data_IF_041366474009
#
_entry.id   IF_041366474009
#
_cell.length_a   1.000
_cell.length_b   1.000
_cell.length_c   1.000
_cell.angle_alpha   90.00
_cell.angle_beta   90.00
_cell.angle_gamma   90.00
#
_symmetry.space_group_name_H-M   'P 1'
#
loop_
_entity.id
_entity.type
_entity.pdbx_description
1 polymer ?
#
# COMPACT_ATOMS: atom_id res chain seq x y z
N UNK A 1 -3.72 26.02 -8.58
CA UNK A 1 -2.32 26.26 -7.45
C UNK A 1 -3.33 27.25 -6.46
N UNK A 2 -2.60 26.72 -5.58
CA UNK A 2 -3.80 26.79 -3.72
C UNK A 2 -3.20 26.63 -2.83
N UNK A 3 -3.23 28.15 -2.20
CA UNK A 3 -1.92 28.56 -0.89
C UNK A 3 -1.84 27.75 0.28
N UNK A 4 -2.34 26.25 0.22
CA UNK A 4 -2.77 25.25 0.89
C UNK A 4 -1.83 24.06 0.71
N UNK A 5 -1.80 23.19 1.78
CA UNK A 5 -0.91 21.80 2.18
C UNK A 5 -1.74 20.63 1.57
N UNK A 6 -0.93 20.07 0.25
CA UNK A 6 -1.83 18.86 -0.31
C UNK A 6 -0.66 18.04 0.20
N UNK A 7 -1.77 16.85 0.86
CA UNK A 7 -0.48 15.70 1.55
C UNK A 7 -1.40 14.61 0.94
N UNK A 8 -1.09 13.57 1.65
CA UNK A 8 -1.18 11.73 1.12
C UNK A 8 -0.70 11.72 -0.17
N UNK A 9 0.00 11.96 -1.41
CA UNK A 9 -0.41 11.69 -2.41
C UNK A 9 -0.38 10.22 -2.78
N UNK A 10 -1.24 9.85 -3.86
CA UNK A 10 -1.62 8.06 -4.29
C UNK A 10 -1.98 8.37 -5.76
N UNK A 11 -1.04 7.17 -6.44
CA UNK A 11 -0.96 7.33 -7.84
C UNK A 11 -1.07 6.00 -8.74
N UNK A 12 -1.46 5.78 -9.86
CA UNK A 12 -1.53 4.54 -10.62
C UNK A 12 -1.34 5.22 -12.16
N UNK A 13 -1.13 4.19 -12.67
CA UNK A 13 -1.06 3.66 -14.44
C UNK A 13 -2.14 3.37 -15.04
N UNK A 14 -2.97 4.19 -15.85
CA UNK A 14 -4.48 3.47 -16.23
C UNK A 14 -3.84 2.38 -17.83
N UNK A 15 -4.60 2.21 -18.36
CA UNK A 15 -4.78 1.12 -19.48
C UNK A 15 -4.16 2.19 -20.65
N UNK A 16 -4.33 3.38 -20.69
CA UNK A 16 -3.72 3.98 -21.84
C UNK A 16 -2.72 4.46 -22.19
N UNK A 17 -1.78 4.23 -20.95
CA UNK A 17 -0.18 4.98 -20.53
C UNK A 17 -0.31 5.95 -19.90
N UNK A 18 -1.26 6.76 -19.35
CA UNK A 18 -1.29 7.69 -18.98
C UNK A 18 -1.53 7.62 -17.42
N UNK A 19 -1.58 8.45 -16.29
CA UNK A 19 -1.31 8.13 -15.10
C UNK A 19 -2.43 9.43 -14.37
N UNK A 20 -2.97 8.74 -13.33
CA UNK A 20 -3.25 9.87 -12.32
C UNK A 20 -2.22 10.09 -10.78
N UNK A 21 -2.67 11.02 -10.32
CA UNK A 21 -2.84 11.39 -8.95
C UNK A 21 -3.26 11.91 -8.32
N UNK A 22 -4.06 11.46 -7.30
CA UNK A 22 -5.05 11.69 -5.84
C UNK A 22 -4.29 12.09 -4.87
N UNK A 23 -4.77 13.26 -4.52
CA UNK A 23 -4.40 13.68 -2.98
C UNK A 23 -5.44 14.45 -1.76
N UNK A 24 -5.28 14.36 -0.52
CA UNK A 24 -5.99 15.43 -0.22
C UNK A 24 -5.44 16.82 0.17
N UNK A 25 -6.37 17.74 0.63
CA UNK A 25 -6.21 18.76 0.77
C UNK A 25 -7.02 19.98 0.50
N UNK A 26 -6.95 21.36 0.18
CA UNK A 26 -8.08 22.54 0.17
C UNK A 26 -7.73 22.75 -1.20
N UNK A 27 -8.78 23.22 -1.59
CA UNK A 27 -9.57 23.32 -3.19
C UNK A 27 -10.33 24.22 -3.46
N UNK A 28 -10.78 24.54 -4.65
CA UNK A 28 -12.02 26.02 -4.50
C UNK A 28 -12.79 25.57 -3.84
N UNK A 29 -13.76 23.86 -4.24
CA UNK A 29 -14.91 24.00 -3.90
C UNK A 29 -14.93 22.99 -2.40
N UNK A 30 -13.58 22.73 -2.05
CA UNK A 30 -13.99 21.95 -0.61
C UNK A 30 -12.53 22.60 -0.26
N UNK A 31 -12.40 22.65 1.65
CA UNK A 31 -11.52 23.31 2.35
C UNK A 31 -10.63 22.06 3.00
N UNK A 32 -11.57 20.71 2.45
CA UNK A 32 -10.51 19.60 3.28
C UNK A 32 -11.05 18.45 2.10
N UNK A 33 -10.73 18.46 1.12
CA UNK A 33 -11.19 17.14 0.13
C UNK A 33 -9.96 16.43 -1.08
N UNK A 34 -10.36 15.55 -1.20
CA UNK A 34 -9.60 14.71 -2.45
C UNK A 34 -9.66 15.30 -3.55
N UNK A 35 -8.64 15.52 -4.56
CA UNK A 35 -8.53 15.57 -5.84
C UNK A 35 -7.65 15.09 -6.18
N UNK A 36 -7.75 15.18 -7.56
CA UNK A 36 -7.03 14.46 -8.27
C UNK A 36 -6.67 15.81 -9.79
N UNK A 37 -5.21 14.72 -9.96
CA UNK A 37 -5.08 15.47 -12.04
C UNK A 37 -4.68 14.11 -12.39
N UNK A 38 -5.19 13.99 -13.77
CA UNK A 38 -4.07 13.04 -14.67
C UNK A 38 -3.40 13.66 -15.56
N UNK A 39 -2.24 12.77 -16.22
CA UNK A 39 -1.39 13.30 -17.08
C UNK A 39 -1.25 12.43 -17.91
N UNK A 40 -0.46 12.63 -19.21
CA UNK A 40 -0.41 11.63 -20.17
C UNK A 40 1.27 11.06 -20.04
N UNK A 41 1.73 9.63 -20.57
CA UNK A 41 2.79 9.33 -20.53
C UNK A 41 4.13 9.93 -20.62
N UNK A 42 4.13 11.31 -20.72
CA UNK A 42 4.94 12.12 -20.94
C UNK A 42 4.81 13.14 -20.02
N UNK A 43 4.30 13.08 -18.89
CA UNK A 43 4.06 13.92 -17.64
C UNK A 43 3.10 15.02 -17.55
N UNK A 44 3.03 15.43 -18.59
CA UNK A 44 1.81 16.60 -19.42
C UNK A 44 0.71 16.64 -18.55
N UNK A 45 0.26 17.82 -17.48
CA UNK A 45 -1.17 17.59 -17.45
C UNK A 45 -2.28 17.47 -18.29
N UNK A 46 -3.89 16.72 -18.30
CA UNK A 46 -4.60 16.38 -19.02
C UNK A 46 -5.85 16.94 -18.58
N UNK A 47 -6.40 17.45 -18.84
CA UNK A 47 -8.01 18.19 -18.80
C UNK A 47 -7.50 19.39 -17.50
N UNK A 48 -8.65 19.45 -16.44
CA UNK A 48 -8.58 20.32 -15.16
C UNK A 48 -8.48 19.05 -14.24
N UNK A 49 -7.67 19.87 -12.83
CA UNK A 49 -7.79 19.26 -11.81
C UNK A 49 -9.69 18.88 -11.11
N UNK A 50 -9.68 17.54 -10.92
CA UNK A 50 -11.19 17.35 -10.27
C UNK A 50 -11.17 17.07 -8.58
N UNK A 51 -12.37 17.12 -8.09
CA UNK A 51 -12.87 16.90 -7.20
C UNK A 51 -13.26 15.77 -7.18
N UNK A 52 -12.76 14.61 -5.88
CA UNK A 52 -12.95 13.01 -5.87
C UNK A 52 -14.30 13.17 -5.10
N UNK A 53 -14.31 13.61 -3.80
CA UNK A 53 -15.51 13.44 -3.31
C UNK A 53 -16.48 13.88 -3.78
N UNK A 54 -17.83 13.61 -3.09
CA UNK A 54 -18.80 14.32 -3.24
C UNK A 54 -19.99 15.29 -2.85
N UNK A 55 -19.55 14.73 -1.24
CA UNK A 55 -19.63 15.25 -0.07
C UNK A 55 -18.82 16.12 0.46
N UNK A 56 -18.82 17.42 1.08
CA UNK A 56 -17.72 18.28 1.23
C UNK A 56 -18.12 18.88 2.50
N UNK A 57 -18.90 18.04 3.47
CA UNK A 57 -18.72 18.44 5.23
C UNK A 57 -17.46 17.83 5.56
N UNK A 58 -17.19 18.08 6.44
CA UNK A 58 -16.13 17.63 7.15
C UNK A 58 -14.43 17.83 6.28
N UNK A 59 -13.53 16.59 6.95
CA UNK A 59 -12.04 15.72 6.34
C UNK A 59 -12.43 14.89 5.09
N UNK A 60 -11.68 14.96 4.26
CA UNK A 60 -11.72 13.29 3.37
C UNK A 60 -10.29 13.32 3.20
N UNK A 61 -9.32 12.34 3.65
CA UNK A 61 -8.30 12.28 3.77
C UNK A 61 -7.84 10.81 3.59
N UNK A 62 -6.55 10.24 3.54
CA UNK A 62 -5.61 9.35 2.89
C UNK A 62 -6.75 8.53 2.13
N UNK A 63 -6.03 9.04 0.81
CA UNK A 63 -7.11 8.30 -0.83
C UNK A 63 -6.23 7.72 -0.73
N UNK A 64 -6.54 6.72 -1.35
CA UNK A 64 -6.09 5.54 -2.41
C UNK A 64 -6.62 5.00 -3.65
N UNK A 65 -5.54 4.44 -4.39
CA UNK A 65 -6.28 4.59 -5.96
C UNK A 65 -5.71 3.55 -6.77
N UNK A 66 -6.89 2.87 -7.47
CA UNK A 66 -6.24 1.58 -8.25
C UNK A 66 -6.80 1.51 -9.80
N UNK A 67 -6.09 1.20 -10.86
CA UNK A 67 -6.93 1.21 -12.67
C UNK A 67 -8.09 0.27 -12.23
N UNK A 68 -9.18 0.69 -13.19
CA UNK A 68 -10.28 0.23 -13.37
C UNK A 68 -10.90 -0.17 -14.17
N UNK A 69 -11.35 -0.91 -15.22
CA UNK A 69 -11.51 -0.82 -16.53
C UNK A 69 -11.04 0.42 -17.47
N UNK A 70 -11.36 1.15 -17.61
CA UNK A 70 -10.74 2.14 -18.82
C UNK A 70 -10.54 3.70 -18.75
N UNK A 71 -10.79 3.11 -16.93
CA UNK A 71 -10.38 4.67 -15.94
C UNK A 71 -9.94 4.23 -14.39
N UNK A 72 -10.23 4.84 -13.12
CA UNK A 72 -10.14 4.16 -11.89
C UNK A 72 -10.70 3.84 -11.10
N UNK A 73 -10.47 3.88 -9.48
CA UNK A 73 -11.53 3.76 -8.42
C UNK A 73 -10.36 4.46 -7.55
N UNK A 74 -11.06 5.35 -7.22
CA UNK A 74 -10.37 6.13 -5.59
C UNK A 74 -11.33 5.81 -4.72
N UNK A 75 -10.42 5.41 -3.33
CA UNK A 75 -11.19 4.82 -2.01
C UNK A 75 -10.45 6.06 -1.15
N UNK A 76 -11.40 6.46 -0.14
CA UNK A 76 -10.93 7.30 1.31
C UNK A 76 -11.80 7.17 2.61
N UNK A 77 -10.94 7.88 3.33
CA UNK A 77 -11.57 7.51 4.36
C UNK A 77 -11.81 9.37 4.94
N UNK A 78 -13.59 9.62 5.38
CA UNK A 78 -14.55 10.31 5.18
C UNK A 78 -14.88 10.60 6.50
N UNK A 79 -14.15 11.58 7.10
CA UNK A 79 -15.28 12.42 8.21
C UNK A 79 -16.10 12.70 8.95
N UNK A 80 -16.92 13.04 7.75
CA UNK A 80 -18.26 13.32 7.88
C UNK A 80 -19.63 12.95 8.39
N UNK A 81 -19.40 11.10 8.66
CA UNK A 81 -20.44 10.57 9.36
C UNK A 81 -21.89 10.93 8.47
N UNK A 82 -21.43 11.11 7.23
CA UNK A 82 -22.36 10.95 6.51
C UNK A 82 -23.59 9.73 6.11
N UNK A 83 -24.34 9.94 6.79
CA UNK A 83 -25.36 8.50 6.84
C UNK A 83 -25.86 7.74 7.67
N UNK A 84 -25.16 7.77 8.57
CA UNK A 84 -25.57 6.49 9.66
C UNK A 84 -24.71 6.93 11.48
N UNK A 85 -24.24 8.12 11.02
CA UNK A 85 -23.58 8.63 13.02
C UNK A 85 -21.78 8.14 13.50
N UNK A 86 -21.50 7.38 12.32
CA UNK A 86 -20.19 6.80 12.89
C UNK A 86 -19.06 8.38 12.48
N UNK A 87 -18.06 7.86 13.38
CA UNK A 87 -17.06 8.72 13.60
C UNK A 87 -15.86 9.34 12.35
N UNK A 88 -15.90 8.50 11.73
CA UNK A 88 -14.75 7.58 10.37
C UNK A 88 -15.53 6.92 9.43
N UNK A 89 -16.07 6.55 8.21
CA UNK A 89 -16.02 5.58 7.11
C UNK A 89 -15.14 6.04 6.38
N UNK A 90 -15.26 4.77 5.70
CA UNK A 90 -14.62 4.56 4.31
C UNK A 90 -15.18 4.45 2.99
N UNK A 91 -14.76 5.42 2.28
CA UNK A 91 -15.90 5.54 0.78
C UNK A 91 -14.83 5.48 -0.43
N UNK A 92 -15.72 5.09 -2.00
CA UNK A 92 -15.19 4.60 -2.71
C UNK A 92 -16.05 5.54 -3.96
N UNK A 93 -15.30 5.94 -5.29
CA UNK A 93 -15.95 6.46 -5.93
C UNK A 93 -15.45 5.85 -7.39
N UNK A 94 -16.04 5.56 -8.58
CA UNK A 94 -15.47 5.13 -10.23
C UNK A 94 -15.43 5.95 -11.23
N UNK A 95 -14.56 6.23 -11.56
CA UNK A 95 -13.94 7.12 -12.58
C UNK A 95 -13.89 6.45 -13.79
N UNK A 96 -14.29 7.04 -14.90
CA UNK A 96 -13.71 6.87 -16.13
C UNK A 96 -13.15 7.88 -17.18
N UNK A 97 -12.12 7.84 -17.95
CA UNK A 97 -11.95 8.58 -18.80
C UNK A 97 -12.15 8.46 -20.34
N UNK A 98 -13.84 7.72 -20.42
CA UNK A 98 -14.06 8.22 -21.56
C UNK A 98 -15.86 8.27 -21.52
N UNK A 99 -16.44 8.90 -22.33
CA UNK A 99 -17.44 9.11 -22.31
C UNK A 99 -18.40 8.10 -23.60
N UNK A 100 -18.63 7.17 -23.34
CA UNK A 100 -18.81 6.09 -24.14
C UNK A 100 -17.40 5.41 -25.25
N UNK A 101 -17.42 5.56 -26.28
CA UNK A 101 -16.28 5.00 -26.60
C UNK A 101 -15.04 6.20 -26.81
N UNK A 102 -15.68 7.45 -26.52
CA UNK A 102 -14.38 8.75 -26.85
C UNK A 102 -13.73 9.23 -25.78
N UNK A 103 -12.64 9.25 -25.62
CA UNK A 103 -11.59 9.73 -24.66
C UNK A 103 -12.06 10.96 -24.25
N UNK A 104 -12.15 11.30 -22.77
CA UNK A 104 -12.22 12.56 -22.11
C UNK A 104 -10.60 13.36 -21.63
N UNK A 105 -10.46 14.12 -21.43
CA UNK A 105 -9.47 14.92 -21.03
C UNK A 105 -9.61 15.31 -19.16
N UNK A 106 -11.01 14.88 -18.94
CA UNK A 106 -11.17 15.20 -17.80
C UNK A 106 -11.99 14.10 -17.16
N UNK A 107 -11.74 13.15 -16.22
CA UNK A 107 -12.39 11.96 -16.30
C UNK A 107 -13.73 12.04 -15.35
N UNK A 108 -14.84 11.31 -15.87
CA UNK A 108 -16.29 11.57 -15.47
C UNK A 108 -16.95 10.31 -14.37
N UNK A 109 -17.41 10.65 -13.80
CA UNK A 109 -18.08 9.92 -12.74
C UNK A 109 -18.70 8.88 -13.19
N UNK A 110 -17.80 7.89 -13.07
CA UNK A 110 -18.79 5.67 -13.50
C UNK A 110 -20.25 5.55 -12.83
N UNK A 111 -19.08 5.50 -11.26
CA UNK A 111 -20.17 5.06 -10.10
C UNK A 111 -20.31 5.70 -9.22
N UNK A 112 -21.04 6.67 -8.18
CA UNK A 112 -20.87 7.73 -7.66
C UNK A 112 -20.52 6.83 -6.55
N UNK A 113 -20.12 8.17 -5.49
CA UNK A 113 -20.13 7.73 -3.87
C UNK A 113 -20.28 6.96 -3.53
N UNK A 114 -20.42 6.03 -3.21
CA UNK A 114 -21.00 5.08 -2.09
C UNK A 114 -19.60 4.66 -0.62
N UNK A 115 -20.80 4.12 -0.12
CA UNK A 115 -19.76 3.40 1.70
C UNK A 115 -19.53 1.97 0.98
N UNK A 116 -17.90 1.67 1.85
CA UNK A 116 -16.98 0.80 1.45
C UNK A 116 -17.63 -0.22 2.97
N UNK A 117 -17.54 0.15 4.01
CA UNK A 117 -17.70 -0.24 5.44
C UNK A 117 -18.88 -0.78 5.97
N UNK A 118 -19.38 -1.74 6.08
CA UNK A 118 -21.15 -1.90 6.87
C UNK A 118 -20.78 -2.07 8.11
N UNK A 119 -20.07 -1.61 9.03
CA UNK A 119 -19.98 -1.62 10.28
C UNK A 119 -19.42 -0.21 10.42
N UNK A 120 -20.69 0.65 11.11
CA UNK A 120 -21.00 2.25 11.64
C UNK A 120 -20.93 2.63 12.88
N UNK A 121 -20.24 1.88 13.61
CA UNK A 121 -19.73 2.10 14.75
C UNK A 121 -18.27 2.09 15.03
N UNK A 122 -17.61 2.69 15.60
CA UNK A 122 -16.24 2.93 15.59
C UNK A 122 -15.51 3.71 14.92
N UNK A 123 -14.25 3.75 14.47
CA UNK A 123 -13.08 4.10 13.47
C UNK A 123 -12.67 3.18 12.44
N UNK A 124 -13.05 3.57 11.13
CA UNK A 124 -12.54 2.44 9.99
C UNK A 124 -11.48 3.85 9.29
N UNK A 125 -10.43 3.04 8.99
CA UNK A 125 -9.20 4.88 8.80
C UNK A 125 -7.86 3.99 7.70
N UNK A 126 -7.04 4.42 7.11
CA UNK A 126 -5.97 4.13 6.22
C UNK A 126 -6.43 3.18 5.15
N UNK A 127 -7.71 3.48 4.14
CA UNK A 127 -8.22 2.56 3.20
C UNK A 127 -6.95 2.39 2.17
N UNK A 128 -6.67 1.23 1.50
CA UNK A 128 -5.85 0.93 1.08
C UNK A 128 -6.92 -0.41 -0.35
N UNK A 129 -6.08 0.14 -1.83
CA UNK A 129 -6.81 -0.37 -2.80
C UNK A 129 -6.06 -1.25 -4.06
N UNK A 130 -6.15 -2.39 -4.50
CA UNK A 130 -5.52 -3.03 -5.56
C UNK A 130 -6.55 -3.57 -6.42
N UNK A 131 -6.18 -3.58 -7.78
CA UNK A 131 -7.06 -4.01 -8.87
C UNK A 131 -6.74 -5.78 -8.79
N UNK A 132 -7.45 -6.23 -9.46
CA UNK A 132 -7.57 -7.60 -9.32
C UNK A 132 -7.29 -8.42 -11.08
N UNK A 133 -7.07 -9.73 -11.36
CA UNK A 133 -6.45 -9.64 -12.92
C UNK A 133 -7.72 -10.24 -13.71
N UNK A 134 -9.42 -10.62 -12.63
CA UNK A 134 -10.68 -10.47 -12.97
C UNK A 134 -11.63 -9.22 -13.42
N UNK A 135 -10.34 -7.85 -13.33
CA UNK A 135 -11.41 -6.82 -13.59
C UNK A 135 -12.10 -6.07 -12.46
N UNK A 136 -12.28 -6.92 -11.22
CA UNK A 136 -12.61 -6.41 -9.93
C UNK A 136 -11.13 -5.55 -9.21
N UNK A 137 -11.92 -5.53 -7.47
CA UNK A 137 -10.62 -4.70 -6.54
C UNK A 137 -11.20 -5.45 -5.46
N UNK A 138 -10.26 -5.06 -4.72
CA UNK A 138 -10.34 -5.02 -3.33
C UNK A 138 -9.82 -3.88 -2.70
N UNK A 139 -10.71 -3.27 -1.90
CA UNK A 139 -10.06 -2.42 -0.26
C UNK A 139 -10.33 -2.79 0.91
N UNK A 140 -9.14 -2.52 1.07
CA UNK A 140 -8.65 -2.78 2.80
C UNK A 140 -9.14 -1.70 3.94
N UNK A 141 -9.13 -1.53 4.82
CA UNK A 141 -9.36 -0.63 5.92
C UNK A 141 -8.87 -1.15 7.72
N UNK A 142 -8.39 -0.59 8.34
CA UNK A 142 -8.32 -0.72 9.26
C UNK A 142 -9.54 -0.16 10.56
N UNK A 143 -10.17 -1.22 11.02
CA UNK A 143 -11.45 -0.97 12.28
C UNK A 143 -11.47 -1.60 13.72
N UNK A 144 -11.44 -0.57 14.19
CA UNK A 144 -11.16 -0.64 15.88
C UNK A 144 -12.69 -1.15 16.51
N UNK A 145 -13.81 -0.90 16.01
CA UNK A 145 -14.80 -1.78 16.60
C UNK A 145 -15.69 -3.11 15.72
N UNK A 146 -14.77 -3.77 14.80
CA UNK A 146 -15.43 -4.45 13.43
C UNK A 146 -16.64 -5.18 14.23
N UNK A 147 -17.52 -5.18 13.12
CA UNK A 147 -19.35 -5.55 13.42
C UNK A 147 -19.08 -7.04 13.71
N UNK A 148 -18.22 -7.93 13.80
CA UNK A 148 -18.24 -8.92 14.06
C UNK A 148 -16.74 -9.38 14.97
N UNK A 149 -16.65 -8.41 15.75
CA UNK A 149 -16.00 -8.10 16.62
C UNK A 149 -15.18 -9.60 17.63
N UNK A 150 -14.47 -10.60 16.89
CA UNK A 150 -14.13 -11.61 17.59
C UNK A 150 -13.37 -11.79 18.85
N UNK A 151 -12.85 -10.65 19.05
CA UNK A 151 -12.27 -10.01 20.80
C UNK A 151 -12.70 -8.71 20.76
N UNK A 152 -14.16 -8.33 21.63
CA UNK A 152 -14.09 -7.30 22.30
C UNK A 152 -13.20 -7.05 22.63
N UNK A 153 -12.52 -5.50 22.63
CA UNK A 153 -11.50 -4.90 23.52
C UNK A 153 -10.11 -5.07 22.85
N UNK A 154 -10.11 -5.89 22.04
CA UNK A 154 -8.63 -5.57 20.83
C UNK A 154 -8.66 -4.10 20.54
N UNK A 155 -7.07 -4.08 20.15
CA UNK A 155 -7.31 -2.48 19.23
C UNK A 155 -7.59 -2.53 17.65
N UNK A 156 -7.08 -2.25 16.73
CA UNK A 156 -7.71 -2.32 15.44
C UNK A 156 -7.49 -3.34 14.34
N UNK A 157 -8.24 -3.77 13.72
CA UNK A 157 -8.29 -5.09 12.99
C UNK A 157 -8.23 -4.76 11.31
N UNK A 158 -7.54 -5.53 10.63
CA UNK A 158 -7.82 -5.33 9.28
C UNK A 158 -9.11 -6.11 8.53
N UNK A 159 -9.39 -5.38 7.65
CA UNK A 159 -10.73 -5.72 7.45
C UNK A 159 -10.65 -5.48 5.24
N UNK A 160 -11.38 -6.47 5.15
CA UNK A 160 -11.48 -6.10 3.39
C UNK A 160 -12.92 -6.33 2.84
N UNK A 161 -13.27 -5.94 1.77
CA UNK A 161 -14.28 -5.87 0.92
C UNK A 161 -13.84 -5.92 -1.06
N UNK A 162 -14.05 -7.31 -1.19
CA UNK A 162 -14.15 -7.35 -3.08
C UNK A 162 -15.25 -6.85 -3.27
N UNK A 163 -14.89 -5.93 -4.69
CA UNK A 163 -16.01 -5.93 -5.96
C UNK A 163 -15.33 -6.19 -7.25
N UNK A 164 -16.71 -7.07 -8.03
CA UNK A 164 -16.54 -7.22 -9.49
C UNK A 164 -15.71 -5.94 -10.29
N UNK A 165 -15.67 -6.23 -11.20
CA UNK A 165 -15.63 -5.62 -13.11
C UNK A 165 -16.74 -4.19 -13.18
N UNK A 166 -17.74 -4.65 -12.49
CA UNK A 166 -18.69 -3.32 -12.26
C UNK A 166 -18.92 -2.62 -11.70
N UNK A 167 -18.00 -2.98 -10.14
CA UNK A 167 -17.96 -2.01 -8.97
C UNK A 167 -18.94 -2.42 -8.33
N UNK A 168 -19.71 -3.68 -8.46
CA UNK A 168 -20.81 -4.44 -7.37
C UNK A 168 -19.60 -5.03 -6.60
N UNK A 169 -20.08 -5.24 -4.94
CA UNK A 169 -20.14 -6.00 -4.27
C UNK A 169 -19.83 -7.71 -4.54
N UNK A 170 -18.78 -8.36 -4.43
CA UNK A 170 -18.79 -9.66 -4.36
C UNK A 170 -18.43 -9.99 -2.41
N UNK A 171 -19.76 -10.80 -1.93
CA UNK A 171 -19.22 -11.46 -0.45
C UNK A 171 -19.69 -11.02 0.13
N UNK A 172 -19.78 -11.13 1.57
CA UNK A 172 -18.81 -10.35 2.47
C UNK A 172 -17.80 -9.30 3.02
N UNK A 173 -17.94 -8.74 4.00
CA UNK A 173 -16.67 -8.38 4.76
C UNK A 173 -15.71 -9.22 5.16
N UNK A 174 -14.85 -9.22 4.98
CA UNK A 174 -13.83 -10.10 5.62
C UNK A 174 -12.48 -9.95 6.30
N UNK A 175 -12.31 -10.90 7.56
CA UNK A 175 -11.13 -10.15 8.49
C UNK A 175 -9.73 -11.06 7.84
N UNK A 176 -8.45 -10.34 7.57
CA UNK A 176 -7.66 -10.23 7.16
C UNK A 176 -6.77 -10.86 8.00
N UNK A 177 -6.52 -10.12 9.13
CA UNK A 177 -5.45 -10.98 10.09
C UNK A 177 -6.26 -12.42 11.08
N UNK A 178 -5.76 -13.30 11.10
CA UNK A 178 -6.05 -14.64 11.99
C UNK A 178 -6.07 -14.17 13.37
N UNK A 179 -5.20 -12.99 14.26
CA UNK A 179 -5.05 -12.75 15.33
C UNK A 179 -5.78 -11.45 15.94
N UNK A 180 -6.23 -11.32 16.75
CA UNK A 180 -7.30 -10.42 17.25
C UNK A 180 -6.53 -9.48 18.13
N UNK A 181 -5.83 -10.08 18.65
CA UNK A 181 -4.82 -9.25 19.94
C UNK A 181 -4.26 -7.61 19.64
N UNK A 182 -4.12 -6.71 20.24
CA UNK A 182 -3.17 -6.10 20.04
C UNK A 182 -4.00 -4.86 18.96
N UNK A 183 -2.95 -4.34 18.12
CA UNK A 183 -3.43 -3.54 16.81
C UNK A 183 -2.42 -3.65 15.60
N UNK A 184 -3.47 -4.02 14.81
CA UNK A 184 -2.91 -4.42 13.19
C UNK A 184 -3.51 -2.91 12.89
N UNK A 185 -2.31 -2.30 11.52
CA UNK A 185 -2.26 -1.08 10.71
C UNK A 185 -1.33 -1.29 9.67
N UNK A 186 -1.57 0.11 9.37
CA UNK A 186 -0.48 0.05 7.78
C UNK A 186 -0.55 -0.89 7.78
N UNK A 187 -1.57 -0.90 6.81
CA UNK A 187 -1.82 -2.45 5.86
C UNK A 187 -1.60 -1.81 4.03
N UNK A 188 -1.17 -3.22 3.58
CA UNK A 188 -0.69 -2.78 2.25
C UNK A 188 -0.98 -3.81 1.52
N UNK A 189 -1.33 -3.94 0.30
CA UNK A 189 -2.15 -4.45 -0.64
C UNK A 189 -1.55 -4.93 -2.25
N UNK A 190 -1.51 -6.41 -2.45
CA UNK A 190 -0.82 -5.97 -4.25
C UNK A 190 -1.62 -7.51 -4.23
N UNK A 191 -2.16 -7.30 -5.81
CA UNK A 191 -2.39 -8.33 -6.94
C UNK A 191 -1.45 -9.07 -6.76
N UNK A 192 -1.86 -10.24 -6.68
CA UNK A 192 -0.90 -12.04 -6.62
C UNK A 192 -1.56 -12.43 -7.15
N UNK A 193 -0.87 -13.61 -8.21
CA UNK A 193 -1.27 -14.76 -9.01
C UNK A 193 -3.27 -14.39 -9.10
N UNK A 194 -4.11 -15.01 -8.95
CA UNK A 194 -5.41 -15.12 -9.25
C UNK A 194 -6.04 -14.35 -8.10
N UNK A 195 -5.24 -13.70 -7.17
CA UNK A 195 -5.97 -13.40 -6.03
C UNK A 195 -4.82 -11.65 -5.54
N UNK A 196 -4.69 -12.04 -4.37
CA UNK A 196 -4.29 -10.74 -3.77
C UNK A 196 -3.03 -11.51 -2.48
N UNK A 197 -1.54 -10.18 -2.40
CA UNK A 197 -1.36 -10.47 -0.67
C UNK A 197 -1.83 -9.03 0.10
N UNK A 198 -1.82 -9.54 1.44
CA UNK A 198 -1.63 -8.15 2.40
C UNK A 198 -0.81 -8.22 3.31
N UNK A 199 0.09 -7.10 3.50
CA UNK A 199 0.84 -6.87 4.64
C UNK A 199 0.33 -6.17 5.70
N UNK A 200 0.88 -6.01 6.92
CA UNK A 200 0.14 -5.12 7.83
C UNK A 200 1.40 -5.18 9.07
N UNK A 201 1.26 -4.54 10.08
CA UNK A 201 2.11 -4.04 11.11
C UNK A 201 1.27 -4.44 12.18
N UNK A 202 2.09 -5.10 13.00
CA UNK A 202 1.25 -5.51 14.83
C UNK A 202 2.18 -4.89 15.39
N UNK A 203 1.38 -4.41 16.69
CA UNK A 203 1.89 -4.12 18.11
C UNK A 203 1.89 -4.90 19.01
N UNK A 204 1.06 -6.34 18.74
CA UNK A 204 0.91 -7.20 20.02
C UNK A 204 2.44 -8.11 20.04
N UNK A 205 3.31 -7.78 20.31
CA UNK A 205 4.97 -8.59 20.39
C UNK A 205 4.47 -10.19 21.51
N UNK A 206 3.57 -10.19 21.93
CA UNK A 206 3.82 -10.80 23.37
C UNK A 206 2.28 -12.02 23.56
N UNK A 207 1.42 -11.88 23.13
CA UNK A 207 0.35 -12.35 23.99
C UNK A 207 -0.19 -13.92 22.79
N UNK A 208 0.69 -14.26 21.54
CA UNK A 208 0.22 -15.77 21.31
C UNK A 208 1.46 -15.95 21.32
N UNK A 209 2.81 -15.79 22.05
CA UNK A 209 4.04 -16.74 22.04
C UNK A 209 4.52 -16.36 20.88
N UNK A 210 4.60 -15.51 20.39
CA UNK A 210 5.25 -14.95 19.20
C UNK A 210 6.31 -13.61 20.04
N UNK A 211 7.86 -14.53 20.50
CA UNK A 211 8.33 -13.41 21.15
C UNK A 211 9.11 -12.57 20.19
N UNK A 212 8.92 -11.45 20.69
CA UNK A 212 10.05 -10.48 20.12
C UNK A 212 9.76 -8.81 20.51
N UNK A 213 9.80 -8.00 19.55
CA UNK A 213 9.76 -6.72 19.09
C UNK A 213 8.22 -6.33 19.49
N UNK A 214 8.21 -4.72 19.89
CA UNK A 214 6.96 -4.14 20.08
C UNK A 214 6.05 -3.94 19.09
N UNK A 215 6.36 -3.83 17.95
CA UNK A 215 5.79 -4.16 16.34
C UNK A 215 6.69 -5.05 15.67
N UNK A 216 6.18 -6.09 14.69
CA UNK A 216 6.28 -6.84 13.61
C UNK A 216 5.49 -6.78 12.26
N UNK A 217 6.22 -6.94 11.47
CA UNK A 217 5.44 -7.19 9.59
C UNK A 217 4.86 -8.36 9.68
N UNK A 218 3.21 -8.74 9.43
CA UNK A 218 3.10 -9.82 8.99
C UNK A 218 2.34 -9.88 7.61
N UNK A 219 2.35 -11.04 6.89
CA UNK A 219 1.92 -11.29 5.63
C UNK A 219 0.75 -11.90 5.37
N UNK A 220 -0.09 -11.92 4.18
CA UNK A 220 -0.76 -12.99 4.32
C UNK A 220 -1.70 -12.98 2.47
N UNK A 221 -1.63 -14.45 2.39
CA UNK A 221 -2.25 -14.19 0.57
C UNK A 221 -3.36 -14.94 0.38
N UNK A 222 -4.10 -14.34 -0.17
CA UNK A 222 -5.86 -15.00 -0.34
C UNK A 222 -5.60 -15.21 -1.97
N UNK A 223 -6.85 -15.96 -2.93
CA UNK A 223 -7.03 -16.31 -3.42
C UNK A 223 -8.54 -15.44 -3.89
N UNK A 224 -8.88 -15.41 -5.40
CA UNK A 224 -10.54 -15.25 -5.52
C UNK A 224 -11.06 -16.60 -6.38
N UNK A 225 -10.25 -17.34 -6.51
CA UNK A 225 -11.12 -18.98 -7.16
C UNK A 225 -10.74 -19.87 -5.91
N UNK A 226 -11.54 -20.99 -6.12
CA UNK A 226 -11.59 -22.26 -5.03
C UNK A 226 -10.90 -23.57 -5.11
N UNK A 227 -9.73 -23.29 -6.39
CA UNK A 227 -8.93 -24.28 -6.35
C UNK A 227 -9.20 -24.84 -7.44
N UNK A 228 -10.58 -25.16 -7.64
CA UNK A 228 -11.73 -26.19 -8.99
C UNK A 228 -11.19 -24.56 -10.55
N UNK A 229 -10.91 -23.54 -9.74
CA UNK A 229 -11.08 -22.10 -10.92
C UNK A 229 -12.28 -21.87 -11.27
N UNK A 230 -13.11 -22.00 -10.21
CA UNK A 230 -14.26 -21.18 -10.07
C UNK A 230 -14.27 -19.96 -9.06
N UNK A 231 -14.73 -18.79 -9.35
CA UNK A 231 -14.62 -17.81 -8.54
C UNK A 231 -15.46 -18.14 -7.36
N UNK A 232 -14.65 -17.17 -6.72
CA UNK A 232 -15.35 -17.55 -5.04
C UNK A 232 -15.80 -15.91 -4.41
N UNK A 233 -16.98 -15.91 -3.53
CA UNK A 233 -17.76 -14.60 -3.37
C UNK A 233 -16.61 -14.05 -2.17
N UNK A 234 -16.04 -15.02 -0.80
CA UNK A 234 -15.42 -14.72 -0.15
C UNK A 234 -13.94 -15.25 -0.09
N UNK A 235 -13.06 -14.30 -0.79
CA UNK A 235 -11.51 -14.73 -0.62
C UNK A 235 -11.20 -15.49 -0.01
N UNK A 236 -9.95 -16.95 -0.38
CA UNK A 236 -9.90 -17.72 0.23
C UNK A 236 -8.88 -17.68 1.06
N UNK A 237 -8.19 -18.20 2.04
CA UNK A 237 -6.53 -17.44 2.51
C UNK A 237 -5.91 -18.69 1.01
N UNK A 238 -5.13 -18.39 0.77
CA UNK A 238 -4.02 -18.94 -0.29
C UNK A 238 -2.55 -19.68 0.76
N UNK A 239 -2.03 -18.43 1.55
CA UNK A 239 -1.56 -18.77 2.63
C UNK A 239 -1.35 -18.22 3.67
N UNK A 240 -0.94 -18.70 4.87
CA UNK A 240 -1.76 -18.07 6.20
C UNK A 240 -0.76 -17.74 6.37
N UNK A 241 -0.98 -16.78 7.58
CA UNK A 241 -0.64 -15.50 8.08
C UNK A 241 0.47 -15.98 8.88
N UNK A 242 1.96 -15.56 8.21
CA UNK A 242 3.26 -15.22 8.81
C UNK A 242 4.17 -14.35 8.58
N UNK A 243 5.13 -14.24 9.69
CA UNK A 243 6.27 -12.96 9.60
C UNK A 243 7.10 -13.01 8.59
N UNK A 244 7.47 -11.60 7.94
CA UNK A 244 7.96 -11.23 6.89
C UNK A 244 9.30 -11.05 7.56
N UNK A 245 9.48 -10.19 8.92
CA UNK A 245 10.97 -9.62 9.47
C UNK A 245 11.31 -10.52 10.19
N UNK A 246 11.53 -11.93 9.81
CA UNK A 246 12.14 -13.34 10.37
C UNK A 246 13.64 -13.38 10.33
N UNK A 247 14.23 -12.66 9.42
CA UNK A 247 15.44 -13.11 8.94
C UNK A 247 16.35 -12.42 10.44
N UNK A 248 17.02 -12.75 11.27
CA UNK A 248 18.01 -11.71 12.21
C UNK A 248 18.93 -13.26 12.48
N UNK A 249 20.21 -12.69 13.02
CA UNK A 249 20.79 -14.18 13.89
C UNK A 249 20.18 -14.29 15.17
N UNK A 250 19.79 -15.65 14.81
CA UNK A 250 18.34 -15.76 15.97
C UNK A 250 17.71 -16.60 15.73
N UNK A 251 17.03 -16.32 14.48
CA UNK A 251 15.63 -16.62 14.29
C UNK A 251 15.47 -17.86 14.93
N UNK A 252 14.49 -18.60 15.30
CA UNK A 252 14.62 -19.67 15.51
C UNK A 252 13.19 -20.48 15.08
N UNK A 253 12.70 -21.33 14.68
CA UNK A 253 11.73 -22.12 13.76
C UNK A 253 10.76 -23.06 14.69
N UNK A 254 10.13 -22.80 14.38
CA UNK A 254 8.83 -24.14 15.59
C UNK A 254 8.81 -25.20 14.74
N UNK A 255 8.75 -26.28 15.10
CA UNK A 255 8.72 -27.40 14.80
C UNK A 255 7.89 -27.98 13.10
N UNK A 256 7.25 -26.54 12.88
CA UNK A 256 6.14 -26.46 11.63
C UNK A 256 6.95 -25.86 10.39
N UNK A 257 8.20 -25.33 10.81
CA UNK A 257 9.09 -24.30 9.66
C UNK A 257 8.67 -22.87 10.50
N UNK A 258 7.79 -22.49 10.84
CA UNK A 258 7.39 -21.15 11.38
C UNK A 258 8.34 -20.20 12.36
N UNK A 259 8.63 -19.20 12.33
CA UNK A 259 9.59 -18.04 11.97
C UNK A 259 9.10 -17.88 13.34
N UNK A 260 9.79 -17.76 15.15
CA UNK A 260 9.17 -17.56 15.81
C UNK A 260 9.60 -16.56 16.79
N UNK A 261 10.82 -16.12 16.40
CA UNK A 261 11.59 -14.81 16.78
C UNK A 261 11.65 -13.76 15.81
N UNK A 262 11.66 -12.90 16.11
CA UNK A 262 11.53 -11.03 15.31
C UNK A 262 12.96 -10.52 15.43
N UNK A 263 13.54 -10.31 14.61
CA UNK A 263 14.39 -8.84 15.07
C UNK A 263 14.18 -8.33 16.43
N UNK A 264 14.78 -7.79 17.15
CA UNK A 264 14.68 -7.12 18.20
C UNK A 264 14.59 -5.52 17.63
N UNK A 265 13.40 -4.88 18.28
CA UNK A 265 13.12 -2.95 17.93
C UNK A 265 11.59 -3.06 16.86
N UNK A 266 11.66 -2.31 16.57
CA UNK A 266 10.34 -1.93 16.31
C UNK A 266 9.83 -1.85 14.42
N UNK A 267 9.61 -2.94 13.88
CA UNK A 267 8.91 -2.60 12.16
C UNK A 267 7.92 -2.19 11.84
N UNK A 268 8.20 -1.19 10.69
CA UNK A 268 6.70 -0.42 10.83
C UNK A 268 6.86 -0.12 9.42
N UNK A 269 5.56 0.21 8.81
CA UNK A 269 5.54 1.13 7.60
C UNK A 269 5.62 -0.07 6.54
N UNK A 270 4.73 -1.35 6.64
CA UNK A 270 4.91 -2.04 5.05
C UNK A 270 4.30 -1.66 4.23
N UNK A 271 5.19 -2.15 2.94
CA UNK A 271 4.73 -1.85 1.60
C UNK A 271 5.08 -3.24 0.55
N UNK A 272 4.04 -3.30 -0.04
CA UNK A 272 4.16 -4.67 -0.56
C UNK A 272 3.82 -4.29 -1.71
N UNK A 273 4.36 -5.07 -3.34
CA UNK A 273 4.47 -5.24 -4.72
C UNK A 273 4.55 -6.53 -4.91
N UNK A 274 3.90 -7.02 -6.20
CA UNK A 274 3.29 -8.53 -6.91
C UNK A 274 4.99 -7.68 -7.89
N UNK A 275 5.58 -8.84 -8.09
CA UNK A 275 6.55 -8.76 -9.53
C UNK A 275 6.52 -9.66 -10.52
N UNK A 276 7.05 -9.00 -11.77
CA UNK A 276 6.67 -9.96 -12.97
C UNK A 276 6.82 -11.04 -13.44
N UNK A 277 7.72 -12.12 -12.16
CA UNK A 277 7.88 -13.29 -12.06
C UNK A 277 7.13 -14.22 -11.17
N UNK A 278 6.15 -14.11 -11.02
CA UNK A 278 4.74 -14.27 -9.71
C UNK A 278 5.11 -14.31 -8.83
N UNK A 279 6.31 -13.48 -7.95
CA UNK A 279 6.56 -13.35 -6.72
C UNK A 279 6.36 -12.11 -5.98
N UNK A 280 6.29 -11.70 -4.91
CA UNK A 280 6.12 -10.14 -4.31
C UNK A 280 7.58 -10.24 -3.34
N UNK A 281 7.76 -8.59 -3.24
CA UNK A 281 8.77 -7.95 -2.44
C UNK A 281 8.03 -7.37 -1.46
N UNK A 282 8.25 -7.44 -0.27
CA UNK A 282 7.73 -6.92 1.04
C UNK A 282 8.97 -5.71 1.62
N UNK A 283 8.67 -4.40 1.87
CA UNK A 283 9.29 -3.43 2.42
C UNK A 283 8.53 -2.90 3.34
N UNK A 284 10.12 -2.59 4.58
CA UNK A 284 9.33 -2.26 5.75
C UNK A 284 10.44 -1.47 6.72
N UNK A 285 10.27 -0.37 7.12
CA UNK A 285 11.36 0.36 8.10
C UNK A 285 11.56 -0.53 9.11
N UNK A 286 12.88 -0.43 9.96
CA UNK A 286 13.00 -1.19 10.87
C UNK A 286 13.97 -0.18 11.93
N UNK A 287 13.61 -0.36 13.12
CA UNK A 287 14.26 0.54 13.73
C UNK A 287 14.60 -0.43 15.32
N UNK A 288 16.07 -1.66 14.92
CA UNK A 288 16.25 -2.39 15.90
C UNK A 288 17.94 -1.53 16.50
N UNK A 289 17.99 -1.43 17.42
CA UNK A 289 18.88 -1.57 18.46
C UNK A 289 19.88 -2.51 18.19
N UNK A 290 20.23 -2.68 16.82
CA UNK A 290 20.87 -4.01 16.72
C UNK A 290 22.51 -3.51 16.26
N UNK A 291 23.68 -3.36 17.23
CA UNK A 291 24.63 -2.75 17.47
C UNK A 291 26.01 -3.99 17.14
N UNK A 292 25.49 -5.10 16.10
CA UNK A 292 26.74 -6.57 16.13
C UNK A 292 27.28 -5.78 14.58
N UNK A 293 27.30 -4.93 13.93
CA UNK A 293 28.29 -4.91 12.99
C UNK A 293 29.00 -3.55 13.18
N UNK A 294 28.71 -2.07 13.60
CA UNK A 294 28.70 -0.55 13.34
C UNK A 294 28.59 -0.11 14.51
N UNK A 295 28.07 -0.74 16.01
CA UNK A 295 27.98 0.12 17.13
C UNK A 295 27.10 1.04 16.88
N UNK A 296 26.01 1.22 16.91
CA UNK A 296 24.86 2.40 16.53
C UNK A 296 23.75 1.98 16.71
N UNK A 297 22.44 2.83 17.30
CA UNK A 297 21.20 2.99 16.52
C UNK A 297 20.44 3.14 15.46
N UNK A 298 20.36 1.87 14.38
CA UNK A 298 20.67 2.08 13.02
C UNK A 298 18.77 2.02 12.98
N UNK A 299 18.10 2.83 11.94
CA UNK A 299 16.69 2.73 11.62
C UNK A 299 17.34 2.79 10.05
N UNK A 300 16.76 2.12 9.16
CA UNK A 300 16.95 1.13 8.04
C UNK A 300 15.85 1.03 7.12
N UNK A 301 15.65 1.13 5.74
CA UNK A 301 15.00 0.39 5.12
C UNK A 301 14.89 -0.53 4.41
N UNK A 302 14.31 -1.84 4.70
CA UNK A 302 14.44 -3.29 4.69
C UNK A 302 13.63 -4.11 3.66
N UNK A 303 14.04 -5.30 2.47
CA UNK A 303 13.03 -5.71 2.08
C UNK A 303 13.36 -7.53 2.40
N UNK A 304 12.40 -7.92 2.22
CA UNK A 304 12.10 -9.62 1.88
C UNK A 304 11.24 -9.90 0.25
N UNK A 305 12.44 -10.92 -0.41
CA UNK A 305 11.81 -10.67 -1.61
C UNK A 305 10.66 -12.73 -1.71
N UNK A 306 9.86 -12.84 -1.86
CA UNK A 306 8.75 -14.32 -2.06
C UNK A 306 8.60 -14.72 -3.44
N UNK A 307 8.62 -16.11 -3.45
CA UNK A 307 8.44 -16.32 -4.77
C UNK A 307 7.14 -16.44 -4.72
N UNK A 308 6.41 -17.25 -6.01
CA UNK A 308 5.39 -17.31 -6.28
C UNK A 308 4.35 -18.30 -5.51
N UNK A 309 4.99 -18.95 -4.50
CA UNK A 309 4.48 -19.97 -3.40
C UNK A 309 4.26 -19.44 -2.30
N UNK A 310 4.80 -18.25 -2.05
CA UNK A 310 5.10 -17.61 -1.02
C UNK A 310 6.34 -17.95 0.11
N UNK A 311 7.11 -19.00 -0.40
CA UNK A 311 8.19 -19.00 0.12
C UNK A 311 9.33 -17.62 0.35
N UNK A 312 10.01 -17.46 1.27
CA UNK A 312 11.20 -16.87 0.95
C UNK A 312 12.18 -16.63 -0.13
N UNK A 313 12.85 -15.76 -0.92
CA UNK A 313 13.76 -15.95 -2.39
C UNK A 313 14.53 -14.99 -1.75
N UNK A 314 15.71 -16.07 -1.29
CA UNK A 314 17.13 -15.26 -0.82
C UNK A 314 16.67 -14.94 1.02
N UNK A 315 17.62 -13.92 1.24
CA UNK A 315 17.67 -13.30 2.35
C UNK A 315 17.08 -12.12 2.53
N UNK A 316 16.84 -11.32 3.83
CA UNK A 316 16.45 -10.61 3.86
C UNK A 316 17.60 -9.55 3.62
N UNK A 317 17.39 -8.25 2.90
CA UNK A 317 18.12 -7.21 2.63
C UNK A 317 17.79 -5.65 2.74
N UNK A 318 19.14 -4.63 3.21
CA UNK A 318 18.85 -3.44 3.35
C UNK A 318 18.94 -2.76 2.13
N UNK A 319 17.75 -1.92 1.51
CA UNK A 319 17.32 -1.00 0.98
C UNK A 319 18.23 0.34 0.87
N UNK A 320 18.15 1.15 1.49
CA UNK A 320 19.29 2.35 2.16
C UNK A 320 20.49 1.99 2.23
N UNK A 321 21.85 2.56 1.59
CA UNK A 321 22.78 2.92 2.06
C UNK A 321 23.56 3.47 3.26
N UNK A 322 22.54 4.78 3.63
CA UNK A 322 22.61 5.77 4.57
C UNK A 322 22.35 5.24 6.12
N UNK A 323 23.29 4.98 6.83
CA UNK A 323 23.05 4.39 8.42
C UNK A 323 22.69 5.45 9.50
N UNK A 324 22.86 6.62 9.32
CA UNK A 324 22.98 7.43 10.41
C UNK A 324 21.50 8.54 10.22
N UNK A 325 20.15 7.98 9.81
CA UNK A 325 19.71 8.42 9.52
C UNK A 325 18.34 8.29 9.23
N UNK A 326 17.33 8.30 10.91
CA UNK A 326 15.71 8.06 10.77
C UNK A 326 14.76 8.28 9.21
N UNK A 327 14.44 6.95 8.70
CA UNK A 327 13.83 6.90 7.62
C UNK A 327 12.70 6.59 8.26
N UNK A 328 11.52 6.83 7.40
CA UNK A 328 10.40 6.53 7.27
C UNK A 328 9.39 5.97 6.14
N UNK A 329 8.46 5.19 5.97
CA UNK A 329 7.35 4.89 4.86
C UNK A 329 8.04 4.64 3.72
N UNK A 330 8.54 3.21 3.50
CA UNK A 330 8.79 3.12 2.40
C UNK A 330 7.60 2.38 1.29
N UNK A 331 7.83 3.24 0.45
CA UNK A 331 6.77 2.64 -0.65
C UNK A 331 7.36 1.67 -1.93
N UNK A 332 6.75 0.83 -2.02
CA UNK A 332 7.35 -0.45 -3.67
C UNK A 332 6.67 -0.48 -4.52
N UNK A 333 7.19 -0.45 -5.85
CA UNK A 333 6.58 -0.82 -6.86
C UNK A 333 7.28 -1.85 -7.41
N UNK A 334 6.44 -2.48 -8.69
CA UNK A 334 7.61 -3.51 -9.34
C UNK A 334 7.54 -2.23 -10.50
N UNK A 335 8.73 -2.91 -11.44
CA UNK A 335 9.39 -2.75 -13.00
C UNK A 335 9.46 -3.85 -13.55
N UNK A 336 9.94 -3.49 -14.63
CA UNK A 336 10.18 -4.47 -15.83
C UNK A 336 11.03 -5.80 -15.44
N UNK A 337 12.25 -4.80 -14.89
CA UNK A 337 13.33 -5.77 -14.54
C UNK A 337 13.35 -6.72 -12.71
N UNK A 338 12.32 -5.83 -11.59
CA UNK A 338 12.32 -6.08 -10.94
C UNK A 338 11.72 -4.83 -9.81
N UNK A 339 11.86 -3.97 -9.49
CA UNK A 339 11.17 -3.41 -8.57
C UNK A 339 11.92 -2.62 -8.35
N UNK A 340 11.45 -0.63 -7.58
CA UNK A 340 11.83 0.07 -7.58
C UNK A 340 10.77 0.61 -5.71
N UNK A 341 12.06 1.19 -4.74
CA UNK A 341 11.47 1.68 -3.36
C UNK A 341 11.59 3.64 -3.45
N UNK A 342 11.03 3.61 -2.61
CA UNK A 342 11.14 5.52 -2.64
C UNK A 342 10.72 5.35 -1.00
N UNK A 343 11.50 6.06 -0.05
CA UNK A 343 11.35 6.44 0.91
C UNK A 343 11.36 7.97 1.29
N UNK A 344 11.74 8.43 2.26
CA UNK A 344 11.64 9.82 2.97
C UNK A 344 12.65 10.19 4.19
N UNK A 345 13.60 10.79 4.14
CA UNK A 345 14.09 11.20 5.37
C UNK A 345 13.86 12.33 6.54
N UNK A 346 13.97 12.05 7.40
CA UNK A 346 14.26 13.45 8.25
C UNK A 346 14.74 14.36 7.98
N UNK A 347 15.69 14.68 7.18
CA UNK A 347 16.00 15.74 6.54
C UNK A 347 15.12 16.70 5.60
N UNK A 348 14.03 15.78 5.20
CA UNK A 348 12.69 16.58 4.39
C UNK A 348 13.31 15.90 2.87
N UNK A 349 14.11 14.81 2.53
CA UNK A 349 14.06 14.43 1.20
C UNK A 349 13.87 13.39 0.76
N UNK A 350 13.47 13.22 -0.49
CA UNK A 350 12.43 11.70 -1.14
C UNK A 350 14.02 11.35 -1.35
N UNK A 351 13.71 10.02 -1.44
CA UNK A 351 14.64 9.20 -1.99
C UNK A 351 14.15 7.98 -2.38
N UNK A 352 15.09 7.27 -3.75
CA UNK A 352 14.73 6.07 -4.52
C UNK A 352 15.76 5.10 -4.81
N UNK A 353 15.55 4.00 -4.59
CA UNK A 353 16.55 2.60 -5.52
C UNK A 353 15.99 1.84 -6.52
N UNK A 354 16.61 1.61 -7.47
CA UNK A 354 15.88 0.59 -8.09
C UNK A 354 17.05 -1.17 -7.90
N UNK A 355 15.84 -1.81 -7.91
CA UNK A 355 16.26 -3.44 -7.25
C UNK A 355 16.25 -4.65 -9.04
N UNK A 356 16.84 -5.04 -9.38
CA UNK A 356 16.88 -6.03 -10.20
C UNK A 356 16.81 -7.55 -9.78
N UNK A 357 15.87 -8.52 -10.36
CA UNK A 357 15.73 -9.49 -10.11
C UNK A 357 16.08 -10.38 -10.97
N UNK A 358 16.69 -9.76 -12.59
CA UNK A 358 16.76 -10.29 -13.51
C UNK A 358 18.32 -10.56 -13.71
N UNK A 359 18.89 -11.64 -14.67
CA UNK A 359 20.02 -11.43 -14.93
C UNK A 359 20.44 -10.78 -16.19
N UNK A 360 21.49 -10.94 -16.63
CA UNK A 360 21.74 -9.47 -17.97
C UNK A 360 21.58 -10.62 -19.12
N UNK A 361 20.49 -11.45 -19.57
CA UNK A 361 19.88 -11.56 -20.18
C UNK A 361 18.17 -11.44 -19.94
N UNK A 362 18.14 -11.00 -19.37
CA UNK A 362 16.50 -10.86 -18.31
C UNK A 362 15.83 -12.29 -18.24
N UNK A 363 16.85 -12.92 -17.84
CA UNK A 363 15.89 -14.28 -16.87
C UNK A 363 15.66 -14.18 -15.93
N UNK A 364 14.61 -14.28 -14.80
CA UNK A 364 14.83 -14.10 -13.81
C UNK A 364 15.74 -14.73 -12.47
N UNK A 365 16.08 -14.64 -11.75
CA UNK A 365 17.28 -14.91 -10.36
C UNK A 365 16.95 -15.21 -9.07
N UNK A 366 16.37 -15.86 -9.00
CA UNK A 366 16.75 -16.24 -7.31
C UNK A 366 17.51 -15.73 -6.37
N UNK A 367 16.86 -15.03 -5.09
CA UNK A 367 17.71 -14.77 -4.24
C UNK A 367 17.48 -13.36 -4.14
N UNK A 368 18.69 -12.81 -2.94
CA UNK A 368 19.09 -11.32 -2.81
C UNK A 368 18.83 -10.38 -3.94
N UNK A 369 18.03 -9.43 -4.30
CA UNK A 369 17.81 -8.65 -5.57
C UNK A 369 19.09 -7.84 -5.74
N UNK A 370 19.41 -7.39 -6.95
CA UNK A 370 20.82 -6.44 -7.24
C UNK A 370 20.12 -5.19 -7.45
N UNK A 371 20.76 -4.19 -6.95
CA UNK A 371 20.83 -2.57 -6.50
C UNK A 371 21.45 -2.58 -8.18
N UNK A 372 20.21 -1.62 -9.01
CA UNK A 372 20.40 -0.82 -10.09
C UNK A 372 20.75 0.66 -9.91
N UNK A 373 21.93 0.95 -10.29
CA UNK A 373 22.49 2.32 -10.42
C UNK A 373 22.48 2.62 -8.72
N UNK A 374 23.06 3.78 -8.45
CA UNK A 374 23.16 4.96 -7.22
C UNK A 374 21.88 5.06 -6.62
N UNK A 375 21.74 5.40 -4.95
CA UNK A 375 20.64 6.16 -4.84
C UNK A 375 20.39 7.33 -5.23
N UNK A 376 18.88 7.81 -5.62
CA UNK A 376 18.59 9.37 -6.13
C UNK A 376 17.99 9.88 -5.14
N UNK A 377 18.28 10.82 -5.21
CA UNK A 377 17.08 12.03 -4.29
C UNK A 377 15.93 12.68 -5.49
N UNK A 378 15.15 12.25 -5.15
CA UNK A 378 13.84 12.39 -6.17
C UNK A 378 13.57 13.59 -5.96
N UNK A 379 13.96 14.50 -4.73
CA UNK A 379 13.44 16.50 -4.74
C UNK A 379 14.89 17.16 -4.92
N UNK A 380 15.86 16.91 -5.50
CA UNK A 380 17.35 17.48 -5.22
C UNK A 380 17.07 18.57 -6.39
N UNK A 381 15.86 19.48 -6.91
CA UNK A 381 15.87 20.39 -7.21
C UNK A 381 15.26 21.58 -6.00
N UNK A 382 14.73 20.94 -4.76
CA UNK A 382 13.61 21.46 -4.30
C UNK A 382 14.50 21.20 -2.58
N UNK A 383 15.57 21.71 -2.37
CA UNK A 383 16.36 21.75 -1.37
C UNK A 383 15.76 22.54 0.14
N UNK A 384 14.50 23.37 -0.08
CA UNK A 384 14.31 24.18 1.24
C UNK A 384 12.99 23.21 1.79
N UNK A 385 12.74 23.34 2.95
CA UNK A 385 11.36 22.34 3.43
C UNK A 385 11.17 21.06 3.72
N UNK A 386 9.86 20.48 4.13
CA UNK A 386 9.76 19.05 4.46
C UNK A 386 9.15 18.77 3.25
N UNK A 387 9.50 17.57 2.66
CA UNK A 387 8.75 16.85 1.35
C UNK A 387 8.85 15.68 2.30
N UNK A 388 7.24 15.17 2.23
CA UNK A 388 7.45 13.48 2.91
C UNK A 388 5.83 13.21 1.84
N UNK A 389 5.35 12.02 2.88
CA UNK A 389 4.01 11.32 2.35
C UNK A 389 4.64 10.72 0.76
N UNK A 390 4.99 10.22 0.62
CA UNK A 390 5.79 9.76 -0.94
C UNK A 390 5.16 8.71 -1.47
N UNK A 391 4.81 8.64 -2.50
CA UNK A 391 4.16 7.15 -3.07
C UNK A 391 5.28 6.96 -4.53
N UNK A 392 5.00 5.44 -4.73
CA UNK A 392 5.93 5.45 -6.07
C UNK A 392 4.93 4.46 -6.59
N UNK A 393 4.76 4.73 -8.48
CA UNK A 393 4.32 3.72 -8.97
C UNK A 393 4.80 3.39 -10.39
N UNK A 394 4.26 1.72 -11.18
CA UNK A 394 5.07 1.96 -12.14
C UNK A 394 4.45 2.41 -13.52
N UNK A 395 5.17 2.64 -14.64
CA UNK A 395 5.16 3.16 -15.76
C UNK A 395 5.02 2.14 -16.62
N UNK A 396 4.11 2.22 -17.92
CA UNK A 396 4.07 1.79 -18.95
C UNK A 396 5.56 1.20 -19.93
N UNK A 397 5.83 2.45 -19.53
CA UNK A 397 7.33 1.76 -20.71
C UNK A 397 8.46 1.32 -19.39
N UNK A 398 8.09 0.59 -18.11
CA UNK A 398 9.10 -0.23 -17.51
C UNK A 398 10.39 0.98 -16.32
N UNK A 399 9.86 1.93 -16.50
CA UNK A 399 9.99 2.86 -15.65
C UNK A 399 9.36 3.00 -13.84
N UNK A 400 9.50 4.39 -13.62
CA UNK A 400 8.44 4.24 -12.31
C UNK A 400 8.38 6.41 -12.02
N UNK A 401 6.99 5.84 -11.30
CA UNK A 401 6.77 7.81 -10.89
C UNK A 401 6.96 7.68 -9.50
N UNK A 402 7.32 9.05 -8.62
CA UNK A 402 7.82 9.12 -7.08
C UNK A 402 6.53 10.73 -7.17
N UNK A 403 5.67 10.47 -6.40
CA UNK A 403 5.16 11.81 -6.13
C UNK A 403 5.27 12.10 -4.58
N UNK A 404 5.13 13.11 -4.17
CA UNK A 404 4.99 13.58 -2.64
C UNK A 404 4.62 14.83 -2.19
N UNK A 405 4.32 15.32 -1.34
CA UNK A 405 3.72 16.28 -0.68
C UNK A 405 4.92 17.15 0.05
N UNK A 406 4.53 18.71 -0.67
CA UNK A 406 5.79 19.47 -0.52
C UNK A 406 5.18 20.39 0.58
N UNK A 407 5.95 21.04 1.90
CA UNK A 407 5.29 21.79 2.70
C UNK A 407 5.91 23.36 2.48
N UNK A 408 6.33 22.98 1.79
CA UNK A 408 7.09 24.72 1.78
C UNK A 408 5.99 25.78 0.91
N UNK A 409 5.18 25.81 0.75
CA UNK A 409 4.30 26.59 -0.18
C UNK A 409 4.21 27.29 -0.71
#
# INVERSE_FOLDING_TARGET
>A
YVSSSQNDPSSTTLSDGSFVVIWHGSGAQDGSGVFGQRYDAGGQAVGDEFMVNSYTSSTQYYASVAPHGDGFVVTWQDDSGHGDGSSTDIRAKIFTTHDGATPVDTPITQIDEFLVNTAVSGTQNDPQITALQDGGFVILWGDNEGSNNADPGSGMDVYGQRYDATGTEVGAEFLVNSYAGGTQYHSSIAAHGDGFVVTWEDSDGSADGREGSSHDIFAKTFTTTDGSNGPVDIPVVGIDEFLVNASGDGATQNSNGTVINSKSGTQEYPSVASLDDGGFVVTWTSHSTYSSVDGGSHYGVFGQRYDATGAPDGAEFRINTSMDIHMAYPEVTATDEGFAVAWYYWNGDVYGQAFSTTDANGNPVSGTPQKVGDEIVANDEHLSGTQNEQTISRLDDGGFLISWADHDG
#
